data_IF_356518680601
#
_entry.id   IF_356518680601
#
_cell.length_a   1.000
_cell.length_b   1.000
_cell.length_c   1.000
_cell.angle_alpha   90.00
_cell.angle_beta   90.00
_cell.angle_gamma   90.00
#
_symmetry.space_group_name_H-M   'P 1'
#
loop_
_entity.id
_entity.type
_entity.pdbx_description
1 polymer ?
#
# COMPACT_ATOMS: atom_id res chain seq x y z
N UNK A 1 -19.01 -9.75 -41.13
CA UNK A 1 -18.18 -8.59 -40.55
C UNK A 1 -18.06 -8.99 -39.09
N UNK A 2 -17.06 -9.37 -38.44
CA UNK A 2 -16.81 -9.59 -37.32
C UNK A 2 -16.71 -8.33 -36.23
N UNK A 3 -18.01 -7.82 -36.09
CA UNK A 3 -17.68 -6.85 -34.52
C UNK A 3 -16.80 -7.13 -33.44
N UNK A 4 -15.46 -6.10 -33.60
CA UNK A 4 -14.54 -7.00 -32.71
C UNK A 4 -15.22 -6.21 -31.40
N UNK A 5 -15.62 -7.12 -30.41
CA UNK A 5 -15.58 -7.00 -29.03
C UNK A 5 -15.09 -6.24 -28.26
N UNK A 6 -16.10 -5.01 -27.94
CA UNK A 6 -15.33 -3.84 -27.08
C UNK A 6 -15.53 -3.89 -25.55
N UNK A 7 -14.30 -4.48 -24.45
CA UNK A 7 -15.16 -4.60 -22.76
C UNK A 7 -15.85 -3.73 -22.54
N UNK A 8 -16.77 -4.01 -21.58
CA UNK A 8 -17.98 -2.80 -21.74
C UNK A 8 -16.95 -1.64 -20.28
N UNK A 9 -15.85 -1.91 -19.51
CA UNK A 9 -14.96 -0.70 -18.66
C UNK A 9 -14.37 -0.32 -19.86
N UNK A 10 -14.19 -0.26 -21.05
CA UNK A 10 -14.00 0.55 -21.87
C UNK A 10 -14.17 1.26 -22.64
N UNK A 11 -15.84 0.75 -22.80
CA UNK A 11 -17.04 2.27 -23.19
C UNK A 11 -17.38 2.96 -22.30
N UNK A 12 -17.52 2.51 -20.55
CA UNK A 12 -17.84 3.45 -20.03
C UNK A 12 -16.52 4.05 -19.46
N UNK A 13 -16.05 4.24 -19.94
CA UNK A 13 -14.21 5.24 -19.59
C UNK A 13 -14.72 6.42 -19.92
N UNK A 14 -14.65 7.04 -18.28
CA UNK A 14 -14.49 8.77 -18.03
C UNK A 14 -14.29 9.19 -19.40
N UNK A 15 -14.52 10.48 -20.34
CA UNK A 15 -14.16 11.10 -20.57
C UNK A 15 -13.80 12.77 -20.37
N UNK A 16 -14.63 12.96 -18.62
CA UNK A 16 -14.59 14.26 -17.99
C UNK A 16 -13.80 13.53 -16.70
N UNK A 17 -13.31 14.91 -15.85
CA UNK A 17 -13.03 14.47 -14.43
C UNK A 17 -13.97 14.53 -13.55
N UNK A 18 -15.18 15.08 -14.30
CA UNK A 18 -16.69 15.13 -13.49
C UNK A 18 -16.90 13.35 -13.30
N UNK A 19 -16.38 12.52 -14.41
CA UNK A 19 -16.86 11.70 -14.51
C UNK A 19 -16.22 10.35 -13.64
N UNK A 20 -14.81 11.19 -13.18
CA UNK A 20 -13.55 10.03 -12.33
C UNK A 20 -14.16 10.14 -10.88
N UNK A 21 -14.40 8.49 -10.57
CA UNK A 21 -14.90 7.87 -9.48
C UNK A 21 -13.83 7.98 -8.30
N UNK A 22 -13.95 8.54 -7.23
CA UNK A 22 -13.34 8.08 -5.72
C UNK A 22 -11.68 8.77 -6.32
N UNK A 23 -11.87 9.66 -6.28
CA UNK A 23 -9.70 10.24 -6.96
C UNK A 23 -10.27 11.71 -6.69
N UNK A 24 -11.16 12.37 -5.71
CA UNK A 24 -11.16 13.87 -5.66
C UNK A 24 -10.63 14.72 -5.57
N UNK A 25 -9.41 14.08 -4.58
CA UNK A 25 -8.01 14.89 -4.43
C UNK A 25 -7.47 14.91 -5.69
N UNK A 26 -6.86 14.00 -6.50
CA UNK A 26 -6.11 13.83 -7.58
C UNK A 26 -6.96 14.86 -8.60
N UNK A 27 -8.04 14.62 -8.78
CA UNK A 27 -8.83 16.03 -9.56
C UNK A 27 -8.78 16.97 -9.70
N UNK A 28 -9.14 17.35 -8.32
CA UNK A 28 -8.64 18.82 -7.85
C UNK A 28 -7.29 19.31 -8.48
N UNK A 29 -6.35 18.50 -7.83
CA UNK A 29 -4.89 19.00 -8.21
C UNK A 29 -4.65 18.90 -9.50
N UNK A 30 -5.27 18.31 -10.56
CA UNK A 30 -5.02 18.40 -11.82
C UNK A 30 -5.64 19.43 -12.45
N UNK A 31 -6.68 19.50 -12.18
CA UNK A 31 -7.67 21.36 -12.67
C UNK A 31 -6.78 22.38 -11.52
N UNK A 32 -6.25 22.03 -11.27
CA UNK A 32 -5.57 23.19 -10.51
C UNK A 32 -3.91 23.32 -11.66
N UNK A 33 -3.53 22.47 -11.93
CA UNK A 33 -2.47 23.09 -13.14
C UNK A 33 -2.71 23.27 -14.06
N UNK A 34 -3.74 22.88 -15.09
CA UNK A 34 -4.90 22.92 -16.09
C UNK A 34 -5.04 24.11 -15.77
N UNK A 35 -5.75 24.93 -15.12
CA UNK A 35 -6.09 26.32 -14.89
C UNK A 35 -5.16 27.05 -15.31
N UNK A 36 -3.83 27.05 -14.55
CA UNK A 36 -2.74 27.50 -14.63
C UNK A 36 -2.31 27.73 -15.93
N UNK A 37 -2.22 26.72 -17.01
CA UNK A 37 -1.93 26.32 -18.54
C UNK A 37 -0.71 25.68 -18.28
N UNK A 38 0.01 24.95 -17.00
CA UNK A 38 0.83 24.10 -16.77
C UNK A 38 0.21 22.49 -16.54
N UNK A 39 1.29 21.59 -16.75
CA UNK A 39 1.11 19.99 -16.39
C UNK A 39 2.50 19.50 -15.97
N UNK A 40 3.01 19.46 -14.79
CA UNK A 40 3.93 19.14 -14.20
C UNK A 40 4.21 17.66 -14.70
N UNK A 41 5.53 17.30 -14.53
CA UNK A 41 5.65 15.68 -15.01
C UNK A 41 5.49 15.29 -14.22
N UNK A 42 4.77 13.99 -13.87
CA UNK A 42 4.28 12.89 -12.95
C UNK A 42 4.29 11.75 -12.49
N UNK A 43 4.22 11.00 -11.61
CA UNK A 43 4.57 9.20 -11.58
C UNK A 43 3.12 8.89 -10.37
N UNK A 44 1.72 8.19 -10.82
CA UNK A 44 0.66 7.44 -10.61
C UNK A 44 1.07 6.51 -10.71
N UNK A 45 0.65 6.78 -8.75
CA UNK A 45 0.88 5.30 -8.46
C UNK A 45 -0.35 4.76 -7.17
N UNK A 46 -0.63 3.39 -7.27
CA UNK A 46 -1.48 3.09 -6.62
C UNK A 46 -2.22 1.77 -7.02
N UNK A 47 -3.17 1.34 -6.57
CA UNK A 47 -3.45 -0.31 -6.85
C UNK A 47 -4.27 0.14 -8.24
N UNK A 48 -4.19 -0.82 -8.80
CA UNK A 48 -4.94 -1.20 -10.33
C UNK A 48 -6.30 -1.10 -10.52
N UNK A 49 -6.72 -0.38 -11.66
CA UNK A 49 -8.43 -0.02 -12.06
C UNK A 49 -8.79 1.35 -11.32
N UNK A 50 -7.90 1.80 -11.20
CA UNK A 50 -8.21 3.23 -9.95
C UNK A 50 -8.09 4.45 -11.22
N UNK A 51 -7.86 4.19 -12.02
CA UNK A 51 -8.14 5.15 -13.48
C UNK A 51 -6.61 6.02 -13.67
N UNK A 52 -5.99 5.95 -13.20
CA UNK A 52 -4.41 6.47 -13.27
C UNK A 52 -4.58 6.32 -15.18
N UNK A 53 -4.55 5.76 -15.91
CA UNK A 53 -4.40 5.71 -17.44
C UNK A 53 -5.74 6.92 -17.99
N UNK A 54 -7.14 6.25 -17.86
CA UNK A 54 -7.58 7.53 -17.72
C UNK A 54 -8.07 8.84 -17.63
N UNK A 55 -7.54 9.15 -16.48
CA UNK A 55 -6.95 10.96 -16.02
C UNK A 55 -5.53 10.90 -16.84
N UNK A 56 -4.64 10.35 -17.35
CA UNK A 56 -4.02 10.84 -18.13
C UNK A 56 -4.28 11.31 -19.50
N UNK A 57 -5.52 10.42 -19.56
CA UNK A 57 -6.27 10.62 -21.27
C UNK A 57 -6.80 12.25 -21.08
N UNK A 58 -7.58 11.97 -19.94
CA UNK A 58 -8.65 13.62 -19.76
C UNK A 58 -7.37 14.64 -19.42
N UNK A 59 -6.40 14.57 -18.73
CA UNK A 59 -5.59 15.64 -18.75
C UNK A 59 -4.86 15.98 -19.73
N UNK A 60 -4.55 15.17 -20.69
CA UNK A 60 -4.17 15.34 -22.06
C UNK A 60 -5.01 16.12 -23.15
N UNK A 61 -6.60 15.86 -22.98
CA UNK A 61 -7.68 16.35 -23.82
C UNK A 61 -7.84 18.15 -23.47
N UNK A 62 -7.86 17.76 -22.12
CA UNK A 62 -8.14 19.09 -21.31
C UNK A 62 -6.92 20.48 -21.29
N UNK A 63 -5.31 19.46 -21.63
CA UNK A 63 -4.44 20.27 -21.96
C UNK A 63 -4.04 20.82 -23.34
N UNK A 64 -4.60 20.13 -23.92
CA UNK A 64 -4.67 20.13 -25.86
C UNK A 64 -3.48 19.68 -26.04
N UNK A 65 -2.99 18.48 -25.55
CA UNK A 65 -1.70 17.50 -25.84
C UNK A 65 -1.79 16.76 -26.10
N UNK A 66 -0.61 16.35 -27.00
CA UNK A 66 -0.65 14.94 -28.19
C UNK A 66 -0.30 13.89 -26.87
N UNK A 67 -1.41 12.85 -26.52
CA UNK A 67 -1.08 11.52 -25.20
C UNK A 67 -0.46 10.41 -26.91
N UNK A 68 1.22 10.02 -25.81
CA UNK A 68 1.71 9.31 -26.47
C UNK A 68 1.55 7.88 -25.39
N UNK A 69 0.87 6.48 -25.76
CA UNK A 69 0.73 5.85 -24.59
C UNK A 69 1.38 4.34 -24.81
N UNK A 70 2.56 4.29 -23.81
CA UNK A 70 3.30 3.01 -23.99
C UNK A 70 2.93 2.32 -22.77
N UNK A 71 3.60 1.24 -22.75
CA UNK A 71 3.74 -0.20 -21.49
C UNK A 71 5.13 -0.64 -21.02
N UNK A 72 5.83 -0.02 -20.46
CA UNK A 72 6.86 -0.53 -19.87
C UNK A 72 6.93 -2.75 -20.08
N UNK A 73 6.17 -3.00 -19.92
CA UNK A 73 5.65 -5.12 -20.08
C UNK A 73 6.18 -5.17 -21.78
N UNK A 74 5.68 -3.71 -22.62
CA UNK A 74 5.50 -4.14 -24.77
C UNK A 74 6.62 -3.62 -25.15
N UNK A 75 6.80 -2.42 -24.60
CA UNK A 75 7.32 -1.34 -25.25
C UNK A 75 8.56 -1.55 -25.44
N UNK A 76 9.59 -0.76 -25.96
CA UNK A 76 11.12 -1.06 -25.56
C UNK A 76 11.22 0.73 -25.67
N UNK A 77 12.38 1.25 -24.69
CA UNK A 77 12.99 2.60 -24.85
C UNK A 77 13.38 2.77 -25.59
N UNK A 78 13.68 2.19 -27.01
CA UNK A 78 14.34 2.62 -28.16
C UNK A 78 12.91 3.01 -29.09
N UNK A 79 11.90 2.25 -28.99
CA UNK A 79 10.61 2.51 -29.51
C UNK A 79 10.02 3.47 -29.26
N UNK A 80 9.81 3.53 -28.06
CA UNK A 80 9.67 5.23 -26.99
C UNK A 80 9.97 6.37 -27.58
N UNK A 81 11.33 6.56 -27.77
CA UNK A 81 12.57 7.38 -28.64
C UNK A 81 12.00 7.66 -29.80
N UNK A 82 11.95 6.71 -30.23
CA UNK A 82 11.68 6.78 -31.97
C UNK A 82 10.48 7.45 -32.45
N UNK A 83 9.36 6.85 -31.66
CA UNK A 83 7.91 7.63 -31.50
C UNK A 83 7.68 9.04 -31.14
N UNK A 84 8.34 9.28 -30.68
CA UNK A 84 8.47 10.46 -29.50
C UNK A 84 8.91 11.46 -30.36
N UNK A 85 10.38 11.38 -31.14
CA UNK A 85 11.21 12.20 -31.97
C UNK A 85 10.92 12.24 -33.59
N UNK A 86 10.18 11.49 -34.10
CA UNK A 86 9.76 11.19 -35.62
C UNK A 86 8.31 12.27 -35.61
N UNK A 87 7.42 12.93 -34.26
CA UNK A 87 6.64 13.60 -34.50
C UNK A 87 6.80 14.84 -34.69
N UNK A 88 8.12 15.50 -34.10
CA UNK A 88 8.88 16.44 -33.62
C UNK A 88 9.26 17.16 -34.92
N UNK A 89 9.31 16.61 -36.08
CA UNK A 89 10.20 17.15 -36.85
C UNK A 89 8.57 17.28 -38.06
N UNK A 90 7.48 17.59 -37.70
CA UNK A 90 6.31 18.63 -38.12
C UNK A 90 6.43 19.92 -37.39
N UNK A 91 6.19 20.71 -38.36
CA UNK A 91 6.37 22.28 -38.34
C UNK A 91 5.21 23.07 -37.14
N UNK A 92 4.20 22.28 -36.71
CA UNK A 92 2.87 22.15 -36.06
C UNK A 92 3.14 21.44 -34.73
N UNK A 93 4.12 21.23 -33.96
CA UNK A 93 4.51 21.23 -33.13
C UNK A 93 3.50 20.87 -31.44
N UNK A 94 2.44 20.30 -31.61
CA UNK A 94 1.73 20.35 -30.39
C UNK A 94 2.04 19.57 -29.03
N UNK A 95 2.07 20.42 -27.99
CA UNK A 95 2.50 19.64 -26.88
C UNK A 95 2.60 18.29 -26.63
N UNK A 96 3.16 17.20 -25.99
CA UNK A 96 3.25 16.15 -26.09
C UNK A 96 3.44 15.61 -24.69
N UNK A 97 1.94 14.88 -24.49
CA UNK A 97 2.62 13.68 -23.22
C UNK A 97 2.73 12.70 -23.59
N UNK A 98 3.88 12.18 -22.32
CA UNK A 98 4.20 11.02 -22.48
C UNK A 98 4.02 9.98 -21.41
N UNK A 99 3.00 8.98 -21.75
CA UNK A 99 1.99 8.34 -20.77
C UNK A 99 2.96 6.89 -20.67
N UNK A 100 3.77 6.35 -19.74
CA UNK A 100 3.91 4.74 -19.62
C UNK A 100 3.48 4.37 -18.53
N UNK A 101 2.87 3.29 -18.89
CA UNK A 101 2.24 2.15 -17.76
C UNK A 101 3.14 1.06 -17.28
N UNK A 102 3.21 1.02 -16.37
CA UNK A 102 3.97 -0.21 -15.33
C UNK A 102 5.92 0.79 -15.47
N UNK A 103 5.60 1.55 -14.78
CA UNK A 103 7.33 2.32 -15.30
C UNK A 103 7.86 1.75 -14.63
N UNK A 104 7.70 0.64 -13.21
CA UNK A 104 8.62 0.31 -12.47
C UNK A 104 9.33 -1.34 -13.52
N UNK A 105 8.75 -1.46 -14.31
CA UNK A 105 9.55 -3.03 -15.00
C UNK A 105 10.45 -2.46 -15.96
N UNK A 106 10.67 -1.30 -15.85
CA UNK A 106 12.29 -0.39 -16.57
C UNK A 106 12.85 -0.37 -15.37
N UNK A 107 14.32 -1.11 -15.77
CA UNK A 107 15.09 -0.84 -14.97
C UNK A 107 15.70 0.76 -14.89
N UNK A 108 16.76 1.27 -13.76
CA UNK A 108 17.23 2.51 -13.65
C UNK A 108 17.58 2.86 -14.59
N UNK A 109 18.49 2.40 -15.25
CA UNK A 109 19.26 2.79 -16.83
C UNK A 109 18.16 3.11 -17.78
N UNK A 110 16.71 2.11 -17.95
CA UNK A 110 16.03 2.60 -19.11
C UNK A 110 14.94 3.66 -18.64
N UNK A 111 15.19 3.89 -17.04
CA UNK A 111 14.30 5.31 -17.09
C UNK A 111 14.88 6.52 -16.97
N UNK A 112 16.24 6.51 -17.11
CA UNK A 112 16.94 7.72 -17.61
C UNK A 112 16.76 8.49 -18.80
N UNK A 113 15.81 7.63 -19.80
CA UNK A 113 15.98 7.82 -20.91
C UNK A 113 14.83 9.23 -21.36
N UNK A 114 14.12 9.51 -20.04
CA UNK A 114 12.86 10.27 -19.68
C UNK A 114 13.26 11.47 -19.42
N UNK A 115 14.78 11.80 -18.91
CA UNK A 115 15.61 12.66 -18.36
C UNK A 115 15.13 13.99 -19.21
N UNK A 116 16.42 13.61 -20.37
CA UNK A 116 16.32 14.43 -21.63
C UNK A 116 15.11 15.23 -21.81
N UNK A 117 14.26 13.93 -22.04
CA UNK A 117 12.68 14.61 -22.44
C UNK A 117 12.35 15.46 -21.60
N UNK A 118 12.19 14.94 -20.31
CA UNK A 118 11.32 15.95 -19.27
C UNK A 118 12.09 17.82 -19.19
N UNK A 119 13.99 17.07 -19.30
CA UNK A 119 14.48 18.81 -19.11
C UNK A 119 14.65 19.61 -20.29
N UNK A 120 14.84 19.03 -21.11
CA UNK A 120 14.90 20.23 -22.06
C UNK A 120 14.31 19.61 -23.59
N UNK A 121 13.16 18.80 -23.67
CA UNK A 121 12.49 18.89 -24.66
C UNK A 121 10.97 19.24 -24.34
N UNK A 122 10.63 19.89 -22.72
CA UNK A 122 9.15 20.54 -22.96
C UNK A 122 7.54 19.10 -22.83
N UNK A 123 8.60 18.27 -22.76
CA UNK A 123 7.37 17.01 -22.71
C UNK A 123 7.17 16.56 -21.16
N UNK A 124 5.45 16.17 -21.25
CA UNK A 124 4.77 16.23 -20.09
C UNK A 124 5.13 14.68 -19.74
N UNK A 125 6.27 13.95 -18.88
CA UNK A 125 5.87 12.69 -18.62
C UNK A 125 5.45 12.08 -17.90
N UNK A 126 4.44 11.25 -17.52
CA UNK A 126 3.51 10.72 -16.65
C UNK A 126 3.78 8.79 -16.51
N UNK A 127 4.65 8.59 -15.21
CA UNK A 127 4.74 7.14 -15.39
C UNK A 127 3.31 6.70 -14.31
N UNK A 128 2.94 5.59 -14.43
CA UNK A 128 2.16 4.93 -13.81
C UNK A 128 2.83 3.45 -13.46
N UNK A 129 2.64 3.25 -12.37
CA UNK A 129 2.91 2.09 -11.06
C UNK A 129 1.90 1.53 -10.40
N UNK A 130 1.94 0.40 -10.04
CA UNK A 130 1.29 -0.28 -9.06
C UNK A 130 2.06 -0.26 -7.57
N UNK A 131 3.28 0.25 -7.72
CA UNK A 131 4.80 -0.44 -6.56
C UNK A 131 5.09 1.73 -6.17
N UNK A 132 5.27 1.18 -4.90
CA UNK A 132 5.48 2.43 -4.35
C UNK A 132 7.01 3.57 -5.15
N UNK A 133 6.48 4.59 -5.49
CA UNK A 133 8.00 4.85 -6.08
C UNK A 133 9.16 5.08 -5.58
N UNK A 134 9.45 5.29 -4.21
CA UNK A 134 10.42 5.01 -3.82
C UNK A 134 11.29 4.46 -3.77
N UNK A 135 10.70 2.84 -4.13
CA UNK A 135 11.58 1.85 -4.19
C UNK A 135 12.06 1.23 -6.05
N UNK A 136 11.23 1.96 -6.41
CA UNK A 136 11.07 1.67 -8.04
C UNK A 136 11.59 2.40 -9.19
N UNK A 137 11.61 3.51 -8.61
CA UNK A 137 11.57 4.97 -9.94
C UNK A 137 12.81 5.47 -9.11
N UNK A 138 13.91 5.91 -9.85
CA UNK A 138 15.06 6.41 -9.67
C UNK A 138 15.23 7.88 -9.31
N UNK A 139 16.09 8.43 -8.32
CA UNK A 139 16.04 9.38 -7.57
C UNK A 139 16.25 10.84 -8.66
N UNK A 140 16.35 10.33 -9.75
CA UNK A 140 16.70 11.60 -10.45
C UNK A 140 15.78 11.99 -11.41
N UNK A 141 14.81 10.87 -11.73
CA UNK A 141 12.84 11.08 -12.24
C UNK A 141 12.31 11.75 -11.28
N UNK A 142 12.12 11.17 -9.92
CA UNK A 142 11.62 11.07 -8.87
C UNK A 142 11.81 13.09 -8.09
N UNK A 143 13.15 13.32 -8.50
CA UNK A 143 13.48 15.20 -8.26
C UNK A 143 12.54 15.88 -9.43
N UNK A 144 12.51 15.33 -10.26
CA UNK A 144 11.82 16.22 -11.67
C UNK A 144 10.15 15.88 -11.91
N UNK A 145 9.90 14.55 -11.10
CA UNK A 145 8.52 14.48 -11.23
C UNK A 145 7.82 14.27 -10.52
N UNK A 146 6.75 14.78 -10.28
CA UNK A 146 5.32 14.93 -8.85
C UNK A 146 4.78 13.76 -8.45
N UNK A 147 5.51 12.92 -7.61
CA UNK A 147 4.35 11.71 -7.26
C UNK A 147 2.58 11.92 -6.35
N UNK A 148 1.80 11.56 -7.51
CA UNK A 148 0.46 11.50 -7.02
C UNK A 148 -0.03 10.06 -7.08
N UNK A 149 -0.70 9.93 -5.44
CA UNK A 149 -1.16 8.90 -4.92
C UNK A 149 -2.45 8.80 -5.36
N UNK A 150 -3.16 7.77 -6.24
CA UNK A 150 -3.95 7.07 -6.49
C UNK A 150 -4.37 6.31 -5.02
N UNK A 151 -5.99 6.08 -4.81
CA UNK A 151 -6.82 5.59 -3.80
C UNK A 151 -7.10 4.42 -4.38
N UNK A 152 -7.44 3.56 -3.37
CA UNK A 152 -8.45 2.59 -3.76
C UNK A 152 -10.09 3.22 -3.98
N UNK A 153 -10.74 3.27 -4.60
CA UNK A 153 -12.19 2.97 -5.08
C UNK A 153 -13.19 3.07 -3.82
N UNK A 154 -13.51 3.29 -3.46
CA UNK A 154 -14.50 2.83 -2.11
C UNK A 154 -15.69 2.49 -2.67
N UNK A 155 -16.31 1.48 -1.87
CA UNK A 155 -17.88 0.59 -2.43
C UNK A 155 -19.29 1.94 -2.67
N UNK A 156 -19.40 2.85 -2.30
CA UNK A 156 -19.80 3.84 -2.81
C UNK A 156 -19.85 4.45 -4.40
N UNK A 157 -18.78 4.92 -3.98
CA UNK A 157 -18.22 5.26 -6.00
C UNK A 157 -18.20 4.12 -6.31
N UNK A 158 -17.88 2.88 -6.25
CA UNK A 158 -17.85 1.73 -7.35
C UNK A 158 -19.18 1.51 -7.84
N UNK A 159 -20.19 1.43 -6.73
CA UNK A 159 -21.58 1.28 -6.98
C UNK A 159 -22.35 2.38 -7.86
N UNK A 160 -22.03 3.23 -7.91
CA UNK A 160 -22.07 4.64 -8.45
C UNK A 160 -21.75 4.10 -9.84
N UNK A 161 -20.60 4.08 -10.41
CA UNK A 161 -19.99 3.76 -11.81
C UNK A 161 -20.77 2.36 -12.53
N UNK A 162 -21.11 1.40 -11.36
CA UNK A 162 -21.80 0.03 -11.84
C UNK A 162 -23.39 0.45 -12.32
N UNK A 163 -24.35 1.19 -11.49
CA UNK A 163 -25.14 1.60 -11.60
C UNK A 163 -25.21 2.36 -12.91
N UNK A 164 -24.28 2.97 -13.40
CA UNK A 164 -24.01 3.64 -15.36
C UNK A 164 -23.96 2.45 -16.05
N UNK A 165 -22.67 1.03 -15.54
CA UNK A 165 -22.79 0.34 -16.05
C UNK A 165 -24.74 -0.67 -16.45
N UNK A 166 -25.23 -0.52 -15.62
CA UNK A 166 -26.44 -1.35 -15.64
C UNK A 166 -27.26 -0.46 -16.52
N UNK A 167 -27.53 0.68 -16.16
CA UNK A 167 -28.40 1.70 -16.82
C UNK A 167 -27.86 1.40 -19.05
N UNK A 168 -26.88 1.44 -18.82
CA UNK A 168 -25.93 0.98 -20.67
C UNK A 168 -26.47 -0.13 -21.22
N UNK A 169 -26.86 -1.59 -20.03
CA UNK A 169 -26.89 -2.30 -19.97
C UNK A 169 -28.40 -2.68 -20.47
N UNK A 170 -29.49 -1.81 -20.08
CA UNK A 170 -30.81 -2.03 -19.77
C UNK A 170 -31.40 -2.69 -18.28
N UNK A 171 -30.37 -2.94 -17.64
CA UNK A 171 -29.90 -4.21 -16.66
C UNK A 171 -30.84 -3.42 -14.80
N UNK A 172 -31.25 -4.67 -14.65
CA UNK A 172 -31.60 -4.05 -13.12
C UNK A 172 -31.10 -5.42 -12.29
N UNK A 173 -30.24 -4.82 -10.97
CA UNK A 173 -29.70 -5.66 -9.74
C UNK A 173 -30.57 -5.26 -8.49
N UNK A 174 -30.06 -6.16 -7.47
CA UNK A 174 -30.38 -5.72 -6.31
C UNK A 174 -29.70 -4.85 -5.51
N UNK A 175 -29.49 -3.99 -4.74
CA UNK A 175 -28.94 -2.64 -4.08
C UNK A 175 -28.03 -3.66 -3.14
N UNK A 176 -28.52 -4.57 -2.66
CA UNK A 176 -27.29 -5.43 -1.62
C UNK A 176 -26.17 -6.11 -2.29
N UNK A 177 -26.72 -7.04 -3.57
CA UNK A 177 -26.00 -7.61 -4.70
C UNK A 177 -24.88 -6.35 -5.37
N UNK A 178 -25.20 -5.59 -5.73
CA UNK A 178 -24.61 -4.40 -6.24
C UNK A 178 -23.49 -4.11 -5.12
N UNK A 179 -23.48 -3.84 -4.05
CA UNK A 179 -22.55 -3.61 -2.93
C UNK A 179 -21.59 -4.83 -3.17
N UNK A 180 -21.98 -5.81 -2.86
CA UNK A 180 -20.91 -7.05 -3.04
C UNK A 180 -19.76 -7.08 -4.06
N UNK A 181 -20.76 -7.13 -5.58
CA UNK A 181 -19.75 -6.78 -6.51
C UNK A 181 -18.61 -5.91 -6.33
N UNK A 182 -19.21 -4.52 -5.38
CA UNK A 182 -18.11 -3.45 -5.45
C UNK A 182 -16.98 -3.54 -4.15
N UNK A 183 -17.80 -4.21 -3.72
CA UNK A 183 -16.47 -5.11 -2.63
C UNK A 183 -15.71 -5.81 -3.06
N UNK A 184 -15.77 -6.79 -3.44
CA UNK A 184 -15.09 -8.17 -4.12
C UNK A 184 -14.33 -7.36 -5.04
N UNK A 185 -14.70 -6.22 -6.01
CA UNK A 185 -13.67 -5.76 -6.85
C UNK A 185 -12.64 -5.36 -5.84
N UNK A 186 -12.36 -4.98 -4.87
CA UNK A 186 -11.44 -4.47 -3.96
C UNK A 186 -11.07 -2.98 -4.78
N UNK A 187 -12.06 -2.49 -5.07
CA UNK A 187 -11.99 -1.00 -5.44
C UNK A 187 -10.86 -1.00 -6.90
N UNK A 188 -10.93 -1.73 -7.83
CA UNK A 188 -10.98 -2.12 -9.08
C UNK A 188 -12.15 -2.07 -10.29
N UNK A 189 -12.66 -1.04 -10.39
CA UNK A 189 -13.60 -0.76 -11.26
C UNK A 189 -13.52 -1.47 -12.77
N UNK A 190 -11.97 -2.20 -13.35
CA UNK A 190 -12.30 -3.02 -14.41
C UNK A 190 -12.54 -4.46 -13.87
N UNK A 191 -12.56 -5.24 -13.30
CA UNK A 191 -13.20 -6.63 -12.06
C UNK A 191 -14.61 -6.15 -12.06
N UNK A 192 -15.21 -5.12 -11.33
CA UNK A 192 -16.10 -4.86 -10.83
C UNK A 192 -17.24 -4.64 -12.24
N UNK A 193 -16.97 -3.61 -13.27
CA UNK A 193 -17.27 -3.56 -14.41
C UNK A 193 -17.77 -5.15 -15.20
N UNK A 194 -16.61 -5.74 -15.43
CA UNK A 194 -16.50 -7.11 -16.03
C UNK A 194 -17.37 -8.33 -15.28
N UNK A 195 -17.54 -8.22 -14.07
CA UNK A 195 -18.67 -9.13 -13.66
C UNK A 195 -19.58 -8.70 -13.88
N UNK A 196 -20.17 -7.53 -14.02
CA UNK A 196 -21.90 -6.95 -14.57
C UNK A 196 -21.93 -7.45 -16.26
N UNK A 197 -20.61 -7.07 -16.76
CA UNK A 197 -21.02 -7.80 -17.93
C UNK A 197 -20.70 -9.17 -18.19
N UNK A 198 -20.69 -9.81 -17.50
CA UNK A 198 -20.29 -11.36 -17.59
C UNK A 198 -21.93 -11.50 -17.15
N UNK A 199 -22.29 -11.18 -16.06
CA UNK A 199 -23.53 -11.17 -15.39
C UNK A 199 -24.96 -10.78 -16.75
N UNK A 200 -24.38 -10.01 -17.57
CA UNK A 200 -25.18 -9.57 -18.33
C UNK A 200 -25.53 -11.15 -19.43
N UNK A 201 -24.50 -11.48 -19.66
CA UNK A 201 -24.98 -12.56 -20.59
C UNK A 201 -26.07 -14.00 -20.00
N UNK A 202 -26.17 -13.92 -18.23
CA UNK A 202 -26.36 -14.98 -18.10
C UNK A 202 -27.73 -14.40 -17.73
N UNK A 203 -28.23 -13.15 -17.70
CA UNK A 203 -29.01 -12.76 -16.82
C UNK A 203 -30.89 -12.96 -17.96
N UNK A 204 -31.73 -13.18 -16.77
CA UNK A 204 -33.05 -13.46 -17.24
C UNK A 204 -34.05 -12.03 -17.18
N UNK A 205 -35.09 -12.02 -18.19
CA UNK A 205 -36.05 -11.39 -18.63
C UNK A 205 -35.01 -9.60 -18.00
N UNK A 206 -34.01 -9.24 -18.24
CA UNK A 206 -33.66 -8.24 -18.01
C UNK A 206 -33.41 -8.14 -15.99
N UNK A 207 -33.00 -8.68 -15.63
CA UNK A 207 -32.65 -9.17 -13.93
C UNK A 207 -31.49 -9.67 -13.97
N UNK A 208 -29.94 -9.51 -13.33
CA UNK A 208 -29.15 -9.73 -13.10
C UNK A 208 -29.77 -10.13 -11.50
N UNK A 209 -29.88 -11.61 -11.28
CA UNK A 209 -29.89 -12.18 -9.71
C UNK A 209 -28.87 -12.89 -9.22
N UNK A 210 -28.83 -13.19 -7.57
CA UNK A 210 -28.08 -13.63 -7.11
C UNK A 210 -27.45 -14.69 -7.54
N UNK A 211 -27.97 -15.50 -8.03
CA UNK A 211 -27.59 -16.66 -8.36
C UNK A 211 -26.09 -16.78 -9.54
N UNK A 212 -26.96 -15.51 -10.09
CA UNK A 212 -26.04 -15.37 -11.42
C UNK A 212 -24.69 -14.57 -10.76
N UNK A 213 -24.46 -13.97 -10.63
CA UNK A 213 -23.50 -13.05 -9.76
C UNK A 213 -22.54 -14.42 -8.85
N UNK A 214 -23.29 -15.32 -8.17
CA UNK A 214 -22.43 -16.30 -7.28
C UNK A 214 -21.40 -17.00 -8.16
N UNK A 215 -22.27 -17.55 -9.07
CA UNK A 215 -21.45 -18.26 -10.49
C UNK A 215 -20.29 -17.81 -11.06
N UNK A 216 -20.05 -16.05 -11.08
CA UNK A 216 -19.28 -15.79 -11.27
C UNK A 216 -17.96 -15.53 -10.97
N UNK A 217 -18.32 -15.36 -9.36
CA UNK A 217 -17.30 -15.09 -8.15
C UNK A 217 -16.55 -16.17 -7.91
N UNK A 218 -15.11 -16.29 -8.27
CA UNK A 218 -14.19 -17.51 -8.00
C UNK A 218 -14.67 -18.17 -6.79
N UNK A 219 -15.19 -17.61 -5.95
CA UNK A 219 -15.60 -17.91 -4.29
C UNK A 219 -17.02 -17.78 -3.71
N UNK A 220 -17.92 -18.34 -4.04
CA UNK A 220 -19.30 -17.86 -3.58
C UNK A 220 -19.55 -18.02 -2.63
N UNK A 221 -18.69 -18.74 -1.60
CA UNK A 221 -18.91 -19.09 -0.13
C UNK A 221 -18.73 -17.66 0.93
N UNK A 222 -17.89 -17.04 0.25
CA UNK A 222 -17.37 -16.12 0.92
C UNK A 222 -18.91 -15.09 0.55
N UNK A 223 -19.92 -15.05 0.38
CA UNK A 223 -21.02 -14.14 -0.20
C UNK A 223 -22.50 -14.31 0.77
N UNK A 224 -22.26 -15.44 1.63
CA UNK A 224 -23.51 -15.70 2.08
C UNK A 224 -23.46 -15.07 3.79
N UNK A 225 -23.47 -13.93 3.68
CA UNK A 225 -23.04 -12.80 4.59
C UNK A 225 -22.05 -12.09 4.66
N UNK A 226 -21.25 -10.73 3.82
CA UNK A 226 -21.21 -10.30 4.47
C UNK A 226 -19.09 -10.01 4.40
N UNK A 227 -18.69 -8.36 3.92
CA UNK A 227 -17.73 -7.82 4.49
C UNK A 227 -17.50 -7.77 5.51
N UNK A 228 -18.74 -7.76 7.19
CA UNK A 228 -18.72 -7.98 8.17
C UNK A 228 -17.93 -9.72 8.56
N UNK A 229 -18.54 -10.28 8.03
CA UNK A 229 -18.27 -11.98 8.79
C UNK A 229 -16.70 -11.89 8.42
N UNK A 230 -16.14 -11.58 7.03
CA UNK A 230 -14.41 -11.61 7.00
C UNK A 230 -13.97 -10.66 8.32
N UNK A 231 -14.28 -9.08 8.47
CA UNK A 231 -13.43 -9.00 9.93
C UNK A 231 -13.99 -9.42 11.29
N UNK A 232 -15.20 -9.88 11.00
CA UNK A 232 -15.57 -10.66 12.59
C UNK A 232 -14.39 -12.04 12.47
N UNK A 233 -14.16 -12.46 11.44
CA UNK A 233 -13.21 -14.12 11.25
C UNK A 233 -11.41 -13.71 11.75
N UNK A 234 -11.26 -12.67 11.15
CA UNK A 234 -10.22 -12.18 11.34
C UNK A 234 -9.54 -11.52 12.78
N UNK A 235 -10.76 -10.75 12.87
CA UNK A 235 -10.75 -10.58 14.75
C UNK A 235 -10.76 -11.25 15.33
N UNK A 236 -11.50 -12.36 15.32
CA UNK A 236 -11.77 -13.60 16.04
C UNK A 236 -10.34 -14.64 16.34
N UNK A 237 -9.41 -14.53 14.56
CA UNK A 237 -8.37 -14.99 14.60
C UNK A 237 -7.45 -14.59 15.43
N UNK A 238 -7.41 -13.33 15.37
CA UNK A 238 -6.28 -12.57 16.04
C UNK A 238 -6.64 -12.77 17.42
N UNK A 239 -7.66 -12.35 17.86
CA UNK A 239 -8.05 -12.26 19.36
C UNK A 239 -7.79 -14.00 19.87
N UNK A 240 -8.07 -14.99 19.63
CA UNK A 240 -7.24 -16.59 19.89
C UNK A 240 -5.87 -16.09 20.06
N UNK A 241 -5.56 -15.72 19.18
CA UNK A 241 -3.79 -16.13 19.05
C UNK A 241 -3.55 -14.79 20.17
N UNK A 242 -3.82 -14.02 20.70
CA UNK A 242 -3.76 -13.01 21.58
C UNK A 242 -4.20 -13.62 23.08
N UNK A 243 -5.22 -14.48 23.35
CA UNK A 243 -5.78 -15.23 24.50
C UNK A 243 -4.84 -16.46 24.51
N UNK A 244 -4.17 -16.99 23.70
CA UNK A 244 -2.96 -17.87 23.83
C UNK A 244 -4.05 -19.32 23.77
N UNK A 245 -5.23 -18.83 23.04
CA UNK A 245 -5.97 -20.56 22.11
C UNK A 245 -5.15 -20.67 20.99
N UNK A 246 -4.55 -21.53 21.12
CA UNK A 246 -4.14 -22.39 19.43
C UNK A 246 -5.25 -23.19 18.79
N UNK A 247 -5.99 -24.06 19.20
CA UNK A 247 -7.39 -24.75 18.97
C UNK A 247 -8.43 -23.84 18.31
N UNK A 248 -8.72 -22.61 18.83
CA UNK A 248 -9.32 -21.54 18.38
C UNK A 248 -8.64 -20.77 17.54
N UNK A 249 -7.26 -20.78 17.39
CA UNK A 249 -6.57 -19.78 16.30
C UNK A 249 -6.65 -20.62 14.72
N UNK A 250 -6.06 -21.70 15.31
CA UNK A 250 -6.42 -23.15 14.08
C UNK A 250 -7.74 -23.26 13.23
N UNK A 251 -8.65 -23.04 14.20
CA UNK A 251 -9.76 -23.25 13.47
C UNK A 251 -9.89 -22.03 12.50
N UNK A 252 -10.02 -20.88 13.52
CA UNK A 252 -10.77 -19.68 12.52
C UNK A 252 -9.52 -19.55 10.89
N UNK A 253 -8.45 -20.08 11.32
CA UNK A 253 -7.21 -19.78 9.91
C UNK A 253 -7.71 -20.74 8.66
N UNK A 254 -8.26 -22.35 9.62
CA UNK A 254 -8.98 -23.24 8.21
C UNK A 254 -10.15 -22.58 7.59
N UNK A 255 -11.00 -22.08 8.88
CA UNK A 255 -12.04 -21.62 8.07
C UNK A 255 -11.71 -20.37 7.23
N UNK A 256 -10.93 -19.44 6.94
CA UNK A 256 -10.40 -18.40 6.56
C UNK A 256 -10.20 -18.62 5.56
N UNK A 257 -9.08 -19.91 5.20
CA UNK A 257 -8.25 -20.13 3.92
C UNK A 257 -9.17 -20.72 3.27
N UNK A 258 -10.41 -21.93 4.03
CA UNK A 258 -10.98 -22.59 3.15
C UNK A 258 -12.26 -21.82 2.43
N UNK A 259 -12.97 -20.83 3.07
CA UNK A 259 -13.15 -19.63 2.90
C UNK A 259 -12.99 -18.72 1.88
N UNK A 260 -11.65 -19.08 1.25
CA UNK A 260 -10.89 -18.33 0.30
C UNK A 260 -10.08 -17.29 0.63
N UNK A 261 -9.91 -17.21 1.51
CA UNK A 261 -8.62 -15.75 2.16
C UNK A 261 -7.16 -15.90 1.47
N UNK A 262 -6.98 -14.97 1.48
CA UNK A 262 -5.74 -15.01 0.61
C UNK A 262 -4.31 -15.12 2.19
N UNK A 263 -4.02 -16.36 1.50
CA UNK A 263 -2.82 -16.70 2.95
C UNK A 263 -1.80 -15.22 3.06
N UNK A 264 -1.64 -14.91 2.13
CA UNK A 264 -0.53 -13.51 2.69
C UNK A 264 -0.81 -12.38 3.07
N UNK A 265 -2.03 -12.35 3.13
CA UNK A 265 -3.03 -11.29 4.10
C UNK A 265 -2.88 -11.68 5.41
N UNK A 266 -2.90 -13.25 5.64
CA UNK A 266 -3.32 -13.88 6.88
C UNK A 266 -1.53 -13.72 7.76
N UNK A 267 -0.91 -14.47 6.97
CA UNK A 267 0.87 -13.63 7.03
C UNK A 267 1.19 -12.58 7.24
N UNK A 268 0.47 -11.79 6.78
CA UNK A 268 1.06 -10.13 7.11
C UNK A 268 0.10 -9.79 8.58
N UNK A 269 -0.84 -10.37 8.82
CA UNK A 269 -1.58 -10.10 9.84
C UNK A 269 -0.72 -10.94 11.19
N UNK A 270 -0.34 -12.03 10.95
CA UNK A 270 0.71 -12.95 11.74
C UNK A 270 1.84 -11.84 12.30
N UNK A 271 2.58 -11.24 11.29
CA UNK A 271 4.11 -10.59 11.30
C UNK A 271 3.73 -9.19 12.13
N UNK A 272 2.62 -8.47 12.18
CA UNK A 272 1.76 -7.61 12.75
C UNK A 272 1.71 -7.76 13.95
N UNK A 273 0.78 -9.26 14.27
CA UNK A 273 0.83 -9.80 15.78
C UNK A 273 1.65 -10.05 16.62
N UNK A 274 3.09 -10.30 15.61
CA UNK A 274 4.28 -10.74 16.27
C UNK A 274 4.68 -9.86 17.29
N UNK A 275 4.65 -8.42 16.47
CA UNK A 275 5.61 -7.39 17.23
C UNK A 275 4.75 -6.63 17.81
N UNK A 276 3.45 -6.30 17.93
CA UNK A 276 1.98 -5.74 18.51
C UNK A 276 2.00 -6.55 19.90
N UNK A 277 2.21 -8.04 20.19
CA UNK A 277 0.89 -8.47 21.11
C UNK A 277 2.23 -9.80 21.65
N UNK A 278 3.59 -9.97 20.93
CA UNK A 278 4.58 -10.88 21.74
C UNK A 278 5.72 -9.76 21.68
N UNK A 279 6.49 -9.21 20.65
CA UNK A 279 7.38 -8.29 20.83
C UNK A 279 8.35 -9.08 21.63
N UNK A 280 9.05 -8.38 22.27
CA UNK A 280 10.52 -8.67 23.26
C UNK A 280 10.25 -9.97 24.17
N UNK A 281 8.67 -10.55 24.65
CA UNK A 281 8.63 -11.68 25.33
C UNK A 281 9.03 -12.75 24.67
N UNK A 282 9.39 -12.83 23.30
CA UNK A 282 9.87 -13.57 22.43
C UNK A 282 10.28 -13.22 21.19
N UNK A 283 11.61 -12.61 21.01
CA UNK A 283 12.25 -11.70 19.82
C UNK A 283 12.16 -12.86 18.59
N UNK A 284 11.88 -14.13 19.11
CA UNK A 284 11.90 -15.12 17.32
C UNK A 284 10.68 -15.07 16.81
N UNK A 285 9.67 -14.56 17.49
CA UNK A 285 8.34 -14.71 16.93
C UNK A 285 7.85 -13.63 15.48
N UNK A 286 8.53 -12.40 15.24
CA UNK A 286 8.52 -11.68 14.59
C UNK A 286 9.67 -12.58 13.32
N UNK A 287 10.44 -13.18 13.54
CA UNK A 287 11.73 -13.68 12.71
C UNK A 287 10.54 -15.03 11.79
N UNK A 288 9.87 -15.58 12.76
CA UNK A 288 9.52 -16.88 12.45
C UNK A 288 8.26 -16.86 11.73
N UNK A 289 7.53 -15.51 11.62
CA UNK A 289 6.30 -15.24 11.14
C UNK A 289 6.80 -14.67 9.71
N UNK A 290 7.87 -13.95 9.79
CA UNK A 290 8.48 -13.75 8.40
C UNK A 290 9.10 -14.73 7.52
N UNK A 291 9.75 -15.92 8.27
CA UNK A 291 9.90 -16.91 7.32
C UNK A 291 9.05 -17.87 6.87
N UNK A 292 7.62 -17.90 7.64
CA UNK A 292 6.51 -18.88 7.32
C UNK A 292 6.05 -17.53 5.99
N UNK A 293 6.37 -16.37 6.05
CA UNK A 293 5.64 -15.70 4.57
C UNK A 293 6.32 -15.88 3.52
N UNK A 294 7.64 -16.29 3.53
CA UNK A 294 8.62 -16.10 2.71
C UNK A 294 8.55 -17.97 1.89
N UNK A 295 8.76 -18.89 3.29
CA UNK A 295 8.03 -20.08 2.77
C UNK A 295 6.91 -20.35 1.98
N UNK A 296 5.71 -20.14 2.79
CA UNK A 296 4.33 -20.12 2.21
C UNK A 296 4.85 -19.48 0.80
N UNK A 297 4.91 -18.62 0.34
CA UNK A 297 5.49 -18.24 -0.83
C UNK A 297 6.00 -19.09 -1.72
N UNK A 298 7.26 -19.75 -1.59
CA UNK A 298 8.31 -20.63 -1.87
C UNK A 298 7.36 -22.06 -2.12
N UNK A 299 6.34 -22.24 -1.27
CA UNK A 299 6.07 -23.73 -1.21
C UNK A 299 4.54 -23.59 -1.99
N UNK A 300 3.49 -23.20 -1.72
CA UNK A 300 2.47 -22.76 -1.98
C UNK A 300 1.31 -24.07 -1.66
N UNK A 301 0.15 -23.22 -2.22
CA UNK A 301 -0.19 -25.27 -1.62
C UNK A 301 -0.71 -25.68 -2.58
N UNK A 302 -0.82 -27.18 -2.20
CA UNK A 302 -1.59 -27.25 -0.72
C UNK A 302 -0.51 -27.54 0.49
N UNK A 303 0.57 -27.71 0.59
CA UNK A 303 1.25 -27.76 1.14
C UNK A 303 2.17 -27.02 2.58
N UNK A 304 1.62 -25.61 2.06
CA UNK A 304 1.40 -24.12 2.60
C UNK A 304 0.81 -24.04 3.70
N UNK A 305 -0.51 -25.38 3.70
CA UNK A 305 -1.13 -25.01 4.87
C UNK A 305 -0.48 -25.41 6.39
N UNK A 306 0.32 -26.54 6.01
CA UNK A 306 1.61 -26.92 7.25
C UNK A 306 2.12 -25.88 8.07
N UNK A 307 2.65 -25.19 6.76
CA UNK A 307 3.29 -23.51 7.05
C UNK A 307 2.58 -22.72 8.10
N UNK A 308 1.77 -22.27 7.66
CA UNK A 308 0.02 -21.62 7.93
C UNK A 308 0.27 -21.93 9.59
N UNK A 309 -0.33 -23.86 9.53
CA UNK A 309 -0.72 -23.93 11.15
C UNK A 309 0.75 -24.45 11.91
N UNK A 310 2.17 -24.03 11.06
CA UNK A 310 2.96 -24.34 12.32
C UNK A 310 3.25 -22.65 13.20
N UNK A 311 3.03 -21.38 12.04
CA UNK A 311 3.18 -20.19 12.80
C UNK A 311 2.11 -19.88 13.36
N UNK A 312 0.29 -20.81 13.02
CA UNK A 312 -0.46 -20.36 14.25
C UNK A 312 -0.03 -20.91 15.87
N UNK A 313 0.27 -22.32 15.49
CA UNK A 313 0.28 -22.79 16.64
C UNK A 313 1.71 -21.93 18.01
N UNK A 314 2.47 -21.44 16.79
CA UNK A 314 3.94 -20.91 17.54
C UNK A 314 3.34 -19.17 18.60
N UNK A 315 2.85 -18.67 17.60
CA UNK A 315 2.65 -17.87 18.09
C UNK A 315 1.29 -17.63 19.11
N UNK A 316 0.10 -18.20 19.52
CA UNK A 316 -0.99 -18.63 20.12
C UNK A 316 -0.01 -18.77 21.33
N UNK A 317 0.91 -19.59 21.35
CA UNK A 317 1.65 -20.30 22.48
C UNK A 317 2.81 -19.17 23.07
N UNK A 318 3.71 -18.38 22.25
CA UNK A 318 4.54 -17.74 22.98
C UNK A 318 3.98 -16.43 23.71
N UNK A 319 4.90 -16.16 25.22
CA UNK A 319 4.20 -15.56 25.76
C UNK A 319 4.06 -13.81 25.37
N UNK A 320 3.80 -13.32 25.96
CA UNK A 320 2.75 -11.92 25.33
C UNK A 320 3.17 -10.79 25.87
N UNK A 321 3.46 -9.72 25.22
CA UNK A 321 3.92 -8.51 25.33
C UNK A 321 3.75 -7.67 24.39
N UNK A 322 2.84 -6.52 25.30
CA UNK A 322 2.91 -5.54 23.92
C UNK A 322 3.45 -4.18 24.22
N UNK A 323 4.06 -4.17 24.95
CA UNK A 323 5.59 -3.31 25.54
C UNK A 323 5.64 -2.37 24.41
N UNK A 324 6.76 -2.99 23.44
CA UNK A 324 7.14 -2.02 22.18
C UNK A 324 6.05 -1.19 21.60
N UNK A 325 4.63 -1.74 21.54
CA UNK A 325 3.91 -1.39 20.85
C UNK A 325 2.99 0.20 21.60
N UNK A 326 2.89 -0.12 22.80
CA UNK A 326 2.48 0.75 24.13
C UNK A 326 3.89 2.32 23.98
N UNK A 327 5.01 1.71 23.90
CA UNK A 327 6.13 2.63 24.00
C UNK A 327 5.77 3.33 22.82
N UNK A 328 5.86 3.23 21.36
CA UNK A 328 5.42 3.55 20.33
C UNK A 328 4.47 4.81 20.01
N UNK A 329 3.31 4.35 20.56
CA UNK A 329 2.17 4.77 20.90
C UNK A 329 2.03 5.99 21.93
N UNK A 330 2.91 5.56 23.00
CA UNK A 330 3.53 6.78 24.35
C UNK A 330 4.12 8.08 23.44
N UNK A 331 5.42 7.25 22.88
CA UNK A 331 6.17 8.27 22.27
C UNK A 331 5.65 9.66 21.25
N UNK A 332 4.23 8.48 20.46
CA UNK A 332 4.30 9.63 19.50
C UNK A 332 2.95 10.43 20.21
N UNK A 333 2.43 10.50 21.05
CA UNK A 333 1.60 11.36 21.48
C UNK A 333 2.30 12.58 22.07
N UNK A 334 3.50 11.82 23.13
CA UNK A 334 4.41 12.76 23.39
C UNK A 334 4.89 13.99 22.61
N UNK A 335 5.80 13.44 20.95
CA UNK A 335 6.26 13.86 20.13
C UNK A 335 4.80 15.33 19.74
N UNK A 336 3.81 14.84 19.48
CA UNK A 336 2.69 15.83 18.75
C UNK A 336 2.37 17.26 20.28
N UNK A 337 2.94 16.83 21.47
CA UNK A 337 2.72 17.83 22.48
C UNK A 337 3.77 18.50 22.55
N UNK A 338 5.25 17.77 22.40
CA UNK A 338 6.41 18.28 22.17
C UNK A 338 7.17 18.02 21.12
N UNK A 339 6.98 18.92 19.90
CA UNK A 339 7.49 18.60 18.84
C UNK A 339 8.90 19.40 18.65
N UNK A 340 9.46 20.80 19.10
CA UNK A 340 10.21 21.49 19.23
C UNK A 340 10.96 20.87 19.96
N UNK A 341 11.52 19.81 20.45
CA UNK A 341 12.50 19.66 21.77
C UNK A 341 13.84 19.44 20.80
N UNK A 342 14.92 20.02 21.31
CA UNK A 342 16.44 20.55 20.83
C UNK A 342 17.49 19.13 21.32
N UNK A 343 18.33 18.17 20.98
CA UNK A 343 19.32 17.60 20.88
C UNK A 343 19.91 18.13 22.22
N UNK A 344 19.93 17.29 23.21
CA UNK A 344 20.93 17.58 24.48
C UNK A 344 22.49 17.88 23.39
N UNK A 345 23.58 18.68 23.93
CA UNK A 345 24.67 19.39 23.40
C UNK A 345 25.60 18.08 23.05
N UNK A 346 25.45 17.22 24.33
CA UNK A 346 26.59 16.41 24.39
C UNK A 346 26.39 14.47 23.16
N UNK A 347 24.88 14.97 22.46
CA UNK A 347 24.73 14.68 21.48
C UNK A 347 25.43 14.67 20.49
N UNK A 348 25.60 16.18 19.81
CA UNK A 348 25.95 16.78 18.54
C UNK A 348 27.29 16.21 18.43
N UNK A 349 27.65 15.39 17.33
CA UNK A 349 28.94 15.44 17.31
C UNK A 349 29.79 16.63 16.79
N UNK A 350 30.54 17.05 16.90
CA UNK A 350 31.81 18.09 16.65
C UNK A 350 31.34 18.62 15.16
N UNK A 351 31.45 17.33 14.29
CA UNK A 351 31.39 18.28 12.69
C UNK A 351 30.22 18.91 12.56
N UNK A 352 29.51 18.73 13.24
CA UNK A 352 27.99 19.45 12.91
C UNK A 352 27.85 20.53 13.98
N UNK A 353 29.02 21.18 14.61
CA UNK A 353 28.66 22.23 15.63
C UNK A 353 28.88 23.31 14.59
N UNK A 354 28.01 24.84 15.42
CA UNK A 354 28.01 25.63 13.90
C UNK A 354 29.13 26.49 15.21
N UNK A 355 29.73 27.55 14.07
CA UNK A 355 31.08 28.16 14.53
C UNK A 355 30.75 29.11 16.02
N UNK A 356 31.26 28.45 16.79
CA UNK A 356 31.89 29.13 18.68
C UNK A 356 30.77 28.19 19.36
N UNK A 357 30.07 27.08 19.11
CA UNK A 357 29.41 26.07 19.51
C UNK A 357 30.59 25.15 20.47
N UNK A 358 30.28 25.47 21.84
CA UNK A 358 31.76 24.05 22.24
C UNK A 358 31.08 22.71 22.72
N UNK A 359 32.09 21.67 21.79
CA UNK A 359 31.81 20.60 22.06
C UNK A 359 31.04 19.79 23.16
N UNK A 360 30.20 18.90 23.17
CA UNK A 360 29.35 17.74 24.64
C UNK A 360 30.34 17.29 24.99
N UNK A 361 30.43 17.19 26.16
CA UNK A 361 30.90 16.03 27.02
C UNK A 361 30.49 14.29 27.10
N UNK A 362 30.29 14.14 25.69
CA UNK A 362 29.67 12.61 25.48
C UNK A 362 30.54 11.34 25.74
N UNK A 363 30.29 10.33 26.74
CA UNK A 363 30.77 9.73 27.41
C UNK A 363 30.56 8.08 27.03
N UNK A 364 31.49 7.02 25.58
CA UNK A 364 31.15 6.39 25.13
C UNK A 364 31.15 5.00 25.43
N UNK A 365 29.88 4.54 25.73
CA UNK A 365 29.55 3.35 26.77
C UNK A 365 30.48 2.24 26.79
N UNK A 366 30.94 2.11 25.52
CA UNK A 366 32.17 0.85 25.53
C UNK A 366 33.15 1.32 26.57
N UNK A 367 33.60 2.22 26.49
CA UNK A 367 34.97 2.67 27.61
C UNK A 367 34.73 2.19 29.26
N UNK A 368 33.11 2.03 29.75
CA UNK A 368 32.71 1.52 30.74
C UNK A 368 31.99 0.26 30.84
N UNK A 369 32.38 -0.24 32.28
CA UNK A 369 32.04 -1.90 32.77
C UNK A 369 30.47 -1.98 32.55
N UNK A 370 30.33 -2.76 31.84
CA UNK A 370 28.62 -3.52 31.18
C UNK A 370 28.53 -2.87 29.96
N UNK A 371 29.17 -1.82 29.48
CA UNK A 371 28.76 -1.37 28.32
C UNK A 371 27.19 0.02 28.83
N UNK A 372 27.86 0.16 29.52
CA UNK A 372 26.77 1.41 30.11
C UNK A 372 27.41 2.29 31.03
N UNK A 373 26.86 3.39 30.76
CA UNK A 373 27.28 5.40 31.75
C UNK A 373 26.13 5.43 31.74
N UNK A 374 25.62 6.14 33.32
CA UNK A 374 24.65 7.09 32.96
C UNK A 374 25.12 8.89 32.47
N UNK A 375 24.09 8.91 31.65
CA UNK A 375 24.17 10.18 31.18
C UNK A 375 23.25 10.76 30.08
N UNK A 376 22.89 11.93 30.08
CA UNK A 376 21.12 12.34 29.18
C UNK A 376 21.27 11.89 28.14
N UNK A 377 20.61 11.24 27.23
CA UNK A 377 19.83 10.80 26.01
C UNK A 377 18.65 11.94 25.38
N UNK A 378 18.04 11.74 26.55
CA UNK A 378 16.53 12.33 26.11
C UNK A 378 16.51 13.83 25.99
N UNK A 379 15.75 14.52 24.64
CA UNK A 379 15.86 16.32 24.58
C UNK A 379 15.63 16.79 25.56
N UNK A 380 15.17 17.91 25.41
CA UNK A 380 13.89 18.77 26.38
C UNK A 380 14.56 18.67 28.06
N UNK A 381 13.78 18.62 29.00
CA UNK A 381 13.32 19.01 30.53
C UNK A 381 14.62 17.98 31.06
N UNK A 382 14.94 18.05 32.33
CA UNK A 382 15.49 17.34 33.22
C UNK A 382 15.04 15.75 33.88
N UNK A 383 14.08 15.41 33.35
CA UNK A 383 13.60 14.21 33.30
C UNK A 383 12.92 13.72 32.47
N UNK A 384 13.05 12.52 31.78
CA UNK A 384 13.23 11.60 30.58
C UNK A 384 11.73 10.85 30.99
N UNK A 385 11.18 11.15 30.05
CA UNK A 385 9.51 10.44 30.48
C UNK A 385 10.03 8.73 29.45
N UNK A 386 8.89 8.05 30.38
CA UNK A 386 9.63 6.39 30.05
C UNK A 386 8.70 6.16 29.61
N UNK A 387 8.75 5.90 27.92
CA UNK A 387 7.61 5.01 27.04
C UNK A 387 8.12 3.74 26.75
N UNK A 388 9.17 3.39 27.22
CA UNK A 388 8.95 1.65 27.20
C UNK A 388 9.47 0.79 28.67
N UNK A 389 8.17 0.74 28.90
CA UNK A 389 7.95 -0.66 30.08
C UNK A 389 7.80 -2.05 30.77
N UNK A 390 9.47 -2.54 30.28
CA UNK A 390 9.34 -4.16 30.12
C UNK A 390 8.14 -4.81 30.87
N UNK A 391 7.54 -5.94 30.43
CA UNK A 391 6.54 -6.28 30.91
C UNK A 391 7.85 -7.66 31.79
N UNK A 392 6.86 -8.42 32.72
CA UNK A 392 7.48 -9.46 33.26
C UNK A 392 7.37 -11.03 32.91
N UNK A 393 7.09 -11.03 31.42
CA UNK A 393 7.04 -11.79 30.80
C UNK A 393 8.09 -12.59 29.17
N UNK A 394 8.21 -13.61 29.49
CA UNK A 394 9.08 -14.47 28.59
C UNK A 394 10.39 -13.57 28.67
N UNK A 395 11.27 -13.41 27.63
CA UNK A 395 12.57 -12.85 27.09
C UNK A 395 12.34 -11.18 27.89
N UNK A 396 11.51 -10.93 28.19
CA UNK A 396 11.27 -9.27 28.85
C UNK A 396 11.67 -9.32 30.52
N UNK A 397 11.54 -10.57 30.98
CA UNK A 397 11.91 -10.76 32.50
C UNK A 397 13.28 -10.79 32.57
N UNK A 398 14.47 -11.28 31.60
CA UNK A 398 15.46 -11.65 31.23
C UNK A 398 15.91 -10.45 31.21
N UNK A 399 15.69 -9.32 30.68
CA UNK A 399 15.96 -8.31 29.97
C UNK A 399 16.21 -7.56 31.50
N UNK A 400 14.90 -7.94 32.33
CA UNK A 400 14.44 -7.05 33.84
C UNK A 400 15.82 -7.16 34.44
N UNK A 401 16.15 -8.29 34.74
CA UNK A 401 16.83 -8.62 35.79
C UNK A 401 18.43 -8.47 35.16
N UNK A 402 18.75 -8.64 33.96
CA UNK A 402 20.43 -7.98 33.43
C UNK A 402 20.31 -6.26 33.67
N UNK A 403 19.25 -5.55 33.37
CA UNK A 403 19.24 -4.17 33.71
C UNK A 403 19.24 -3.51 35.17
N UNK A 404 18.51 -4.44 36.16
CA UNK A 404 18.71 -4.10 37.39
C UNK A 404 20.05 -4.32 37.70
N UNK A 405 20.66 -5.28 37.26
CA UNK A 405 21.82 -5.93 37.80
C UNK A 405 23.18 -4.82 37.26
N UNK A 406 22.97 -4.20 36.19
CA UNK A 406 23.92 -3.09 35.31
C UNK A 406 23.51 -2.27 36.15
N UNK A 407 22.18 -1.57 36.37
CA UNK A 407 22.11 -0.16 37.22
C UNK A 407 22.59 0.02 38.48
N UNK A 408 22.17 -1.50 39.00
CA UNK A 408 22.81 -1.55 40.57
C UNK A 408 24.57 -1.68 40.48
N UNK A 409 25.37 -2.08 39.75
CA UNK A 409 26.30 -1.71 39.80
C UNK A 409 27.18 -0.68 40.23
N UNK A 410 26.85 0.63 39.98
CA UNK A 410 27.27 1.90 39.97
C UNK A 410 26.72 2.60 41.00
#
# INVERSE_FOLDING_TARGET
MSSSYIPLYSVLRPETFDDIAGQETVVRLLRSFLAKGYLPSMIFFGPPGTGKTTVARIASKEFNAKLYTFSAVVDSTTEIKKKIYSDRESVFAQRQIVFVDEVHRFNKLQQDIFLPMIENEGVVFIGATTENPSFYINDALLSRARSIKFSKIGVDASCRVLKKALEHLDLTIDEELLKVIALESEGDLRIAISIIESAAHIAQDGEIRKEDVFELLENPQKYDKKGDYHYRTISAFIKSLRGSDPDAALYYLVKMVEGGDDPLFLLRRMIIFASEDIGNADPRALQLAVAALDGFKAVGFPEGKIILSHIVTYLATAPKSNASYMALKNCENFYKENPDLTIPHDLINSSSLAPGEEKGSYKYPHDHENGWVPQRYFPGSDEAPVFYEMKNAGYESKLIAYWEKVKKSL
#
